data_IF_102352689376
#
_entry.id   IF_102352689376
#
_cell.length_a   1.000
_cell.length_b   1.000
_cell.length_c   1.000
_cell.angle_alpha   90.00
_cell.angle_beta   90.00
_cell.angle_gamma   90.00
#
_symmetry.space_group_name_H-M   'P 1'
#
loop_
_entity.id
_entity.type
_entity.pdbx_description
1 polymer ?
#
# COMPACT_ATOMS: atom_id res chain seq x y z
N UNK A 1 -0.26 13.12 36.10
CA UNK A 1 -0.95 12.22 35.19
C UNK A 1 -0.02 11.04 35.44
N UNK A 2 -0.16 10.09 35.60
CA UNK A 2 0.61 8.73 35.51
C UNK A 2 0.10 7.92 33.95
N UNK A 3 1.25 7.97 33.23
CA UNK A 3 1.20 7.21 32.00
C UNK A 3 0.60 5.92 32.04
N UNK A 4 1.62 5.35 33.41
CA UNK A 4 1.01 3.62 33.50
C UNK A 4 -0.63 3.24 33.59
N UNK A 5 -1.04 4.54 33.92
CA UNK A 5 -2.66 3.90 34.05
C UNK A 5 -3.40 3.72 32.86
N UNK A 6 -3.05 4.97 31.59
CA UNK A 6 -3.66 5.11 30.65
C UNK A 6 -3.04 3.58 29.47
N UNK A 7 -2.03 3.27 29.59
CA UNK A 7 -1.18 2.08 29.01
C UNK A 7 -2.19 0.62 29.57
N UNK A 8 -2.46 0.37 30.48
CA UNK A 8 -3.62 -0.53 30.79
C UNK A 8 -4.92 -0.09 30.79
N UNK A 9 -5.34 0.75 30.63
CA UNK A 9 -6.64 1.08 30.27
C UNK A 9 -6.60 2.05 29.45
N UNK A 10 -6.68 2.33 27.89
CA UNK A 10 -6.50 3.11 26.85
C UNK A 10 -7.94 3.39 26.19
N UNK A 11 -8.85 2.85 26.97
CA UNK A 11 -10.48 3.70 26.69
C UNK A 11 -10.74 4.86 27.66
N UNK A 12 -9.62 5.00 29.05
CA UNK A 12 -10.02 5.94 29.50
C UNK A 12 -9.16 7.80 28.97
N UNK A 13 -9.04 7.32 27.92
CA UNK A 13 -8.54 8.54 27.11
C UNK A 13 -9.46 9.55 26.42
N UNK A 14 -9.71 10.61 27.30
CA UNK A 14 -10.84 11.85 27.24
C UNK A 14 -10.24 13.17 26.82
N UNK A 15 -10.84 13.71 26.41
CA UNK A 15 -10.89 15.48 26.28
C UNK A 15 -10.00 15.93 26.93
N UNK A 16 -10.34 15.72 28.08
CA UNK A 16 -9.23 16.60 29.53
C UNK A 16 -7.71 15.63 29.50
N UNK A 17 -7.70 14.62 29.17
CA UNK A 17 -6.60 13.56 29.27
C UNK A 17 -5.31 14.38 27.86
N UNK A 18 -5.88 14.51 26.93
CA UNK A 18 -5.86 14.89 25.23
C UNK A 18 -5.17 16.39 25.71
N UNK A 19 -5.32 17.01 26.46
CA UNK A 19 -4.74 18.65 26.88
C UNK A 19 -3.45 18.70 27.72
N UNK A 20 -3.54 17.77 28.59
CA UNK A 20 -2.47 17.27 29.59
C UNK A 20 -1.35 16.52 28.66
N UNK A 21 -2.00 16.02 27.94
CA UNK A 21 -0.41 15.26 27.02
C UNK A 21 -0.21 15.92 25.80
N UNK A 22 -0.74 17.11 25.48
CA UNK A 22 -0.17 18.16 24.79
C UNK A 22 0.94 18.82 25.69
N UNK A 23 0.59 19.78 26.57
CA UNK A 23 1.29 20.01 27.41
C UNK A 23 2.66 18.82 27.53
N UNK A 24 2.35 17.85 28.16
CA UNK A 24 3.50 16.69 28.41
C UNK A 24 4.38 17.16 27.32
N UNK A 25 3.88 16.92 26.12
CA UNK A 25 4.76 16.67 24.68
C UNK A 25 5.26 18.27 24.35
N UNK A 26 4.54 19.17 24.84
CA UNK A 26 5.16 20.72 24.64
C UNK A 26 6.09 20.96 25.88
N UNK A 27 6.21 20.05 26.85
CA UNK A 27 8.02 20.74 28.03
C UNK A 27 8.82 18.87 26.83
N UNK A 28 8.39 17.75 26.48
CA UNK A 28 9.06 17.06 26.30
C UNK A 28 9.02 16.67 25.12
N UNK A 29 9.77 16.99 23.73
CA UNK A 29 9.54 16.35 22.59
C UNK A 29 9.44 15.04 22.03
N UNK A 30 10.64 14.44 23.01
CA UNK A 30 11.32 13.25 22.51
C UNK A 30 10.34 12.41 23.40
N UNK A 31 9.14 12.03 24.17
CA UNK A 31 8.65 11.46 24.77
C UNK A 31 7.88 10.74 24.00
N UNK A 32 8.45 9.53 23.51
CA UNK A 32 7.81 8.53 22.09
C UNK A 32 6.39 7.76 22.94
N UNK A 33 6.68 7.63 24.62
CA UNK A 33 5.11 6.77 25.15
C UNK A 33 4.28 8.07 25.18
N UNK A 34 4.62 9.26 25.43
CA UNK A 34 3.47 10.70 25.54
C UNK A 34 3.05 10.59 24.13
N UNK A 35 3.51 10.55 22.97
CA UNK A 35 3.16 10.92 21.67
C UNK A 35 2.45 9.83 20.94
N UNK A 36 2.75 8.71 21.61
CA UNK A 36 2.30 7.50 21.39
C UNK A 36 0.70 7.27 22.03
N UNK A 37 0.47 8.21 23.10
CA UNK A 37 -0.69 7.94 23.98
C UNK A 37 -1.64 9.26 23.46
N UNK A 38 -0.82 10.43 22.94
CA UNK A 38 -1.69 11.24 22.62
C UNK A 38 -2.55 10.95 21.30
N UNK A 39 -1.30 10.19 20.53
CA UNK A 39 -1.75 9.94 18.84
C UNK A 39 -3.19 9.20 19.20
N UNK A 40 -3.08 7.73 20.11
CA UNK A 40 -4.03 6.80 20.15
C UNK A 40 -5.30 8.08 20.60
N UNK A 41 -5.52 8.52 21.75
CA UNK A 41 -5.76 9.53 22.21
C UNK A 41 -6.48 10.36 21.02
N UNK A 42 -6.25 10.67 20.05
CA UNK A 42 -6.84 11.69 18.84
C UNK A 42 -7.56 10.74 18.22
N UNK A 43 -7.26 9.33 18.11
CA UNK A 43 -7.74 8.42 17.30
C UNK A 43 -8.94 8.10 17.69
N UNK A 44 -8.82 7.98 18.47
CA UNK A 44 -10.25 7.44 20.43
C UNK A 44 -11.46 8.34 19.90
N UNK A 45 -11.03 9.95 19.90
CA UNK A 45 -12.01 10.91 19.83
C UNK A 45 -12.37 11.49 18.29
N UNK A 46 -11.58 10.64 17.33
CA UNK A 46 -11.59 11.07 15.78
C UNK A 46 -11.83 12.37 15.81
N UNK A 47 -10.50 12.99 16.28
CA UNK A 47 -9.96 14.34 15.97
C UNK A 47 -9.62 14.35 14.51
N UNK A 48 -9.88 15.67 13.73
CA UNK A 48 -9.81 15.79 12.46
C UNK A 48 -7.98 16.32 12.36
N UNK A 49 -7.35 16.91 13.29
CA UNK A 49 -6.22 17.13 13.26
C UNK A 49 -5.48 15.47 13.71
N UNK A 50 -5.47 14.68 13.74
CA UNK A 50 -4.61 13.15 13.73
C UNK A 50 -3.61 12.92 12.86
N UNK A 51 -4.55 13.32 11.64
CA UNK A 51 -3.63 12.73 10.40
C UNK A 51 -2.01 14.27 10.38
N UNK A 52 -2.28 15.18 10.79
CA UNK A 52 -1.22 15.92 10.59
C UNK A 52 -0.81 15.92 12.08
N UNK A 53 -1.21 15.59 13.26
CA UNK A 53 -0.15 14.90 14.46
C UNK A 53 0.04 13.74 13.78
N UNK A 54 0.18 12.91 13.19
CA UNK A 54 0.52 11.59 13.08
C UNK A 54 1.85 11.94 12.08
N UNK A 55 1.77 12.68 11.57
CA UNK A 55 2.85 13.20 10.69
C UNK A 55 4.12 13.66 11.37
N UNK A 56 4.09 14.44 12.31
CA UNK A 56 4.89 14.64 13.24
C UNK A 56 4.89 13.71 14.61
N UNK A 57 3.97 12.53 14.53
CA UNK A 57 4.32 11.54 15.29
C UNK A 57 5.76 10.81 14.96
N UNK A 58 5.41 10.68 13.40
CA UNK A 58 6.77 9.62 12.94
C UNK A 58 8.44 9.94 12.57
N UNK A 59 8.62 11.06 13.06
CA UNK A 59 9.78 11.76 13.64
C UNK A 59 10.18 11.52 14.70
N UNK A 60 9.96 11.25 15.40
CA UNK A 60 10.02 11.07 17.08
C UNK A 60 9.91 9.91 18.02
N UNK A 61 8.82 9.11 17.02
CA UNK A 61 8.47 7.49 17.19
C UNK A 61 9.50 6.46 16.69
N UNK A 62 10.29 5.70 17.30
CA UNK A 62 11.43 5.04 16.64
C UNK A 62 10.92 3.74 16.27
N UNK A 63 10.00 3.28 16.86
CA UNK A 63 9.11 1.99 15.71
C UNK A 63 7.83 2.40 15.18
N UNK A 64 8.37 2.63 13.81
CA UNK A 64 7.04 3.00 13.26
C UNK A 64 6.00 1.92 12.66
N UNK A 65 6.44 0.53 13.13
CA UNK A 65 4.97 -0.47 12.74
C UNK A 65 4.10 -0.59 13.82
N UNK A 66 4.64 0.48 15.07
CA UNK A 66 3.28 0.52 15.74
C UNK A 66 2.44 2.11 15.48
N UNK A 67 3.10 2.78 14.72
CA UNK A 67 2.30 3.45 13.92
C UNK A 67 1.21 2.86 13.30
N UNK A 68 1.62 2.25 12.14
CA UNK A 68 0.81 1.72 10.70
C UNK A 68 -0.14 0.70 11.79
N UNK A 69 0.32 -0.36 12.77
CA UNK A 69 -0.47 -1.14 13.58
C UNK A 69 -2.08 -0.16 14.20
N UNK A 70 -1.55 0.72 14.62
CA UNK A 70 -2.66 1.60 15.38
C UNK A 70 -3.55 2.05 14.12
N UNK A 71 -3.83 2.16 12.97
CA UNK A 71 -4.07 2.74 11.75
C UNK A 71 -4.87 1.41 11.08
N UNK A 72 -3.93 0.52 10.71
CA UNK A 72 -4.50 -0.50 9.48
C UNK A 72 -4.66 -1.81 10.44
N UNK A 73 -4.95 -2.32 11.88
CA UNK A 73 -4.96 -3.22 12.44
C UNK A 73 -6.27 -3.73 12.09
N UNK A 74 -7.41 -2.53 11.65
CA UNK A 74 -8.66 -2.99 11.23
C UNK A 74 -9.17 -3.73 9.85
N UNK A 75 -7.47 -3.02 8.92
CA UNK A 75 -7.97 -3.43 7.46
C UNK A 75 -7.37 -5.04 7.41
N UNK A 76 -6.28 -5.11 8.77
CA UNK A 76 -5.33 -6.41 8.35
C UNK A 76 -6.64 -7.63 8.17
N UNK A 77 -7.39 -7.39 9.39
CA UNK A 77 -8.36 -8.63 9.37
C UNK A 77 -9.72 -8.38 7.84
N UNK A 78 -9.49 -7.86 7.40
CA UNK A 78 -9.99 -7.76 6.22
C UNK A 78 -9.78 -8.58 5.16
N UNK A 79 -8.29 -9.10 5.07
CA UNK A 79 -7.99 -9.64 3.93
C UNK A 79 -8.20 -11.11 4.61
N UNK A 80 -9.15 -11.66 3.57
CA UNK A 80 -9.35 -12.83 3.52
C UNK A 80 -7.81 -13.80 2.87
N UNK A 81 -7.07 -14.04 3.20
CA UNK A 81 -6.16 -15.12 2.62
C UNK A 81 -7.17 -15.74 1.81
N UNK A 82 -7.09 -15.80 0.40
CA UNK A 82 -8.28 -16.31 -0.54
C UNK A 82 -7.99 -17.76 -0.09
N UNK A 83 -9.10 -18.70 -0.11
CA UNK A 83 -8.50 -20.00 0.41
C UNK A 83 -7.20 -20.47 -1.26
N UNK A 84 -6.62 -21.68 -0.55
CA UNK A 84 -5.78 -21.96 -1.24
C UNK A 84 -6.91 -23.01 -2.43
N UNK A 85 -6.88 -22.03 -3.67
CA UNK A 85 -7.92 -23.10 -4.82
C UNK A 85 -7.21 -24.07 -4.67
N UNK A 86 -7.97 -25.32 -4.74
CA UNK A 86 -8.15 -26.56 -4.57
C UNK A 86 -6.28 -27.03 -5.35
N UNK A 87 -5.63 -27.88 -5.20
CA UNK A 87 -4.87 -28.57 -5.49
C UNK A 87 -5.24 -29.59 -6.20
N UNK A 88 -5.68 -29.37 -7.80
CA UNK A 88 -6.37 -30.32 -8.62
C UNK A 88 -5.00 -30.06 -10.01
N UNK A 89 -3.78 -30.36 -9.86
CA UNK A 89 -2.78 -29.96 -11.08
C UNK A 89 -1.48 -30.05 -10.02
N UNK A 90 -1.16 -31.10 -9.71
CA UNK A 90 0.06 -30.80 -8.95
C UNK A 90 1.38 -31.17 -9.98
N UNK A 91 1.56 -30.96 -11.25
CA UNK A 91 2.54 -31.56 -12.52
C UNK A 91 2.82 -30.49 -13.09
N UNK A 92 1.48 -28.83 -13.33
CA UNK A 92 1.68 -28.11 -14.27
C UNK A 92 2.45 -27.20 -13.42
N UNK A 93 3.51 -26.09 -13.06
CA UNK A 93 3.85 -25.07 -12.33
C UNK A 93 2.93 -24.21 -12.76
N UNK A 94 2.42 -23.28 -11.84
CA UNK A 94 1.52 -22.37 -11.68
C UNK A 94 2.56 -21.44 -12.81
N UNK A 95 3.58 -21.28 -13.53
CA UNK A 95 4.39 -20.33 -14.60
C UNK A 95 3.73 -21.11 -16.21
N UNK A 96 3.92 -22.36 -15.97
CA UNK A 96 3.29 -22.98 -16.88
C UNK A 96 1.99 -22.76 -17.35
N UNK A 97 0.82 -23.06 -16.13
CA UNK A 97 -0.18 -22.58 -16.62
C UNK A 97 -0.68 -21.19 -17.06
N UNK A 98 -0.01 -20.21 -16.42
CA UNK A 98 0.07 -18.98 -17.07
C UNK A 98 0.34 -18.82 -18.60
N UNK A 99 1.27 -19.50 -18.97
CA UNK A 99 1.55 -19.29 -19.95
C UNK A 99 0.32 -20.10 -21.17
N UNK A 100 0.42 -21.24 -20.96
CA UNK A 100 -0.70 -22.04 -21.53
C UNK A 100 -2.00 -21.08 -21.61
N UNK A 101 -2.12 -20.14 -20.57
CA UNK A 101 -4.04 -18.94 -21.02
C UNK A 101 -3.15 -17.78 -21.41
N UNK A 102 -1.96 -17.79 -21.25
CA UNK A 102 -1.91 -17.07 -22.71
C UNK A 102 -2.02 -17.03 -23.99
N UNK A 103 -1.23 -17.94 -24.18
CA UNK A 103 -1.26 -18.92 -25.30
C UNK A 103 -2.43 -19.12 -26.24
N UNK A 104 -2.87 -19.72 -25.43
CA UNK A 104 -5.06 -19.94 -25.67
C UNK A 104 -5.29 -18.85 -25.42
N UNK A 105 -5.81 -17.79 -24.81
CA UNK A 105 -6.34 -16.40 -24.52
C UNK A 105 -5.66 -15.23 -25.99
N UNK A 106 -4.31 -15.72 -26.70
CA UNK A 106 -4.27 -15.15 -27.90
C UNK A 106 -5.00 -14.75 -29.28
N UNK A 107 -6.01 -15.34 -28.90
CA UNK A 107 -7.04 -15.37 -29.86
C UNK A 107 -7.46 -14.22 -30.42
N UNK A 108 -7.39 -13.67 -31.20
CA UNK A 108 -7.72 -12.93 -32.42
C UNK A 108 -6.98 -11.28 -32.60
N UNK A 109 -5.70 -11.14 -32.44
CA UNK A 109 -5.48 -9.98 -33.31
C UNK A 109 -6.73 -9.08 -33.78
N UNK A 110 -7.71 -8.55 -33.05
CA UNK A 110 -8.07 -6.79 -33.72
C UNK A 110 -7.12 -6.57 -34.92
N UNK A 111 -7.33 -7.11 -36.37
CA UNK A 111 -6.05 -6.55 -36.83
C UNK A 111 -6.86 -4.66 -36.86
N UNK A 112 -5.97 -3.78 -36.61
CA UNK A 112 -6.41 -2.33 -36.41
C UNK A 112 -5.67 -2.64 -38.11
N UNK A 113 -6.34 -2.30 -38.88
CA UNK A 113 -6.37 -1.36 -40.70
C UNK A 113 -4.51 -0.91 -40.53
N UNK A 114 -3.93 -2.00 -40.66
CA UNK A 114 -2.21 -1.27 -41.40
C UNK A 114 -2.07 -0.22 -41.77
N UNK A 115 -2.00 0.90 -41.05
CA UNK A 115 -1.12 1.89 -41.43
C UNK A 115 0.51 1.67 -41.55
N UNK A 116 0.92 1.90 -42.45
CA UNK A 116 2.33 2.04 -43.06
C UNK A 116 2.95 3.04 -41.84
N UNK A 117 3.71 2.89 -40.78
CA UNK A 117 4.43 3.33 -39.66
C UNK A 117 4.93 4.13 -40.16
N UNK A 118 5.16 5.96 -39.78
CA UNK A 118 5.61 6.61 -40.57
C UNK A 118 7.08 6.96 -39.59
N UNK A 119 8.07 7.48 -40.33
CA UNK A 119 9.95 7.75 -39.13
C UNK A 119 9.48 8.36 -38.05
N UNK A 120 8.41 9.43 -37.73
CA UNK A 120 7.92 10.11 -36.46
C UNK A 120 7.73 8.63 -35.40
N UNK A 121 6.92 7.73 -35.62
CA UNK A 121 6.54 7.13 -34.56
C UNK A 121 7.36 5.70 -33.68
N UNK A 122 9.20 5.91 -34.81
CA UNK A 122 9.79 5.12 -34.05
C UNK A 122 10.54 5.67 -32.95
N UNK A 123 10.31 7.06 -32.56
CA UNK A 123 10.70 7.71 -31.49
C UNK A 123 9.49 7.31 -30.16
N UNK A 124 8.38 6.91 -30.13
CA UNK A 124 7.65 6.48 -29.26
C UNK A 124 7.48 5.00 -29.51
N UNK A 125 7.06 4.08 -30.76
CA UNK A 125 7.10 2.74 -30.28
C UNK A 125 8.22 2.09 -31.80
N UNK A 126 9.11 1.89 -31.45
CA UNK A 126 9.98 1.37 -32.22
C UNK A 126 9.59 0.00 -32.69
N UNK A 127 9.56 -0.79 -32.14
CA UNK A 127 8.70 -2.55 -32.69
C UNK A 127 7.71 -2.42 -33.85
N UNK A 128 7.09 -1.13 -34.40
CA UNK A 128 5.93 -1.23 -34.97
C UNK A 128 7.03 -1.16 -36.34
N UNK A 129 7.94 -0.60 -36.34
CA UNK A 129 8.95 -0.37 -37.77
C UNK A 129 9.88 -1.56 -37.96
N UNK A 130 10.37 -2.42 -36.95
CA UNK A 130 11.57 -3.87 -36.79
C UNK A 130 10.61 -4.93 -37.52
N UNK A 131 8.97 -4.51 -37.31
CA UNK A 131 8.38 -6.25 -37.55
C UNK A 131 8.22 -5.68 -39.16
N UNK A 132 8.27 -4.66 -39.72
CA UNK A 132 7.70 -4.47 -41.32
C UNK A 132 9.35 -4.60 -41.93
N UNK A 133 10.29 -4.10 -41.51
CA UNK A 133 11.81 -4.66 -42.09
C UNK A 133 11.61 -6.21 -41.99
N UNK A 134 11.31 -7.13 -41.11
CA UNK A 134 11.53 -8.22 -41.30
C UNK A 134 10.42 -8.87 -42.00
N UNK A 135 9.12 -8.45 -42.37
CA UNK A 135 7.75 -8.69 -43.62
C UNK A 135 8.77 -8.61 -45.24
N UNK A 136 10.01 -8.11 -45.00
CA UNK A 136 10.67 -7.75 -46.32
C UNK A 136 11.43 -8.94 -46.37
N UNK A 137 11.47 -10.19 -46.99
CA UNK A 137 12.12 -10.86 -47.16
C UNK A 137 12.72 -10.35 -48.77
N UNK A 138 13.97 -10.99 -48.42
CA UNK A 138 15.44 -10.49 -49.62
C UNK A 138 14.82 -11.47 -50.71
N UNK A 139 14.92 -10.51 -51.97
CA UNK A 139 14.33 -11.51 -53.45
C UNK A 139 15.90 -11.87 -53.64
#
# INVERSE_FOLDING_TARGET
MRLTDYLSHPEALDKRTLFQLREAIARHPYDAVARLLFLKNLFLLHDPSFGDELRRAALFVPDRSVLYAMVEDKNRLLQPISPPVSAKNSQKGRTQTLIDDFINNSGTPTVPFRRTPTPADATTDYTAILNEMDDISPE
#
